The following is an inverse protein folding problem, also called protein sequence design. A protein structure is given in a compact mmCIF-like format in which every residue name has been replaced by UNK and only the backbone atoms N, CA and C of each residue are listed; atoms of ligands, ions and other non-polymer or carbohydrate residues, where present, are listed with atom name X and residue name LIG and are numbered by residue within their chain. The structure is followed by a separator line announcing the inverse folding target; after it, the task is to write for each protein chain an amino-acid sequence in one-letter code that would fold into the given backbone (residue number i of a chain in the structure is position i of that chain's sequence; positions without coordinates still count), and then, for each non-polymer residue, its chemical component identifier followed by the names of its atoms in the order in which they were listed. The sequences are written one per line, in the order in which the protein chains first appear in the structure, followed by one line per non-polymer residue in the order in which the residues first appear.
data_IF_685875124450
#
_entry.id   IF_685875124450
#
_cell.length_a   1.000
_cell.length_b   1.000
_cell.length_c   1.000
_cell.angle_alpha   90.00
_cell.angle_beta   90.00
_cell.angle_gamma   90.00
#
_symmetry.space_group_name_H-M   'P 1'
#
loop_
_entity.id
_entity.type
_entity.pdbx_description
1 polymer ?
#
# COMPACT_ATOMS: atom_id res chain seq x y z
N UNK A 1 11.96 -19.36 -41.31
CA UNK A 1 11.12 -18.00 -40.85
C UNK A 1 12.02 -18.19 -39.33
N UNK A 2 12.14 -16.77 -38.93
CA UNK A 2 12.54 -16.50 -37.84
C UNK A 2 12.30 -16.72 -36.70
N UNK A 3 12.64 -17.43 -35.94
CA UNK A 3 11.78 -17.88 -34.59
C UNK A 3 11.86 -16.36 -33.94
N UNK A 4 10.37 -16.17 -34.00
CA UNK A 4 10.17 -14.99 -32.82
C UNK A 4 9.71 -15.23 -31.45
N UNK A 5 10.46 -14.93 -30.59
CA UNK A 5 10.11 -15.36 -29.07
C UNK A 5 8.91 -15.31 -28.33
N UNK A 6 8.29 -16.10 -27.92
CA UNK A 6 7.22 -16.03 -27.74
C UNK A 6 6.58 -14.40 -26.83
N UNK A 7 5.87 -14.35 -27.42
CA UNK A 7 5.62 -12.66 -26.05
C UNK A 7 5.82 -11.44 -27.12
N UNK A 8 6.89 -11.73 -28.14
CA UNK A 8 7.32 -10.28 -29.07
C UNK A 8 6.15 -9.97 -29.84
N UNK A 9 6.07 -8.51 -29.57
CA UNK A 9 4.58 -7.95 -30.29
C UNK A 9 3.41 -7.38 -29.12
N UNK A 10 3.41 -8.35 -27.86
CA UNK A 10 1.87 -8.80 -27.13
C UNK A 10 2.36 -7.24 -26.05
N UNK A 11 4.08 -7.20 -25.63
CA UNK A 11 4.58 -6.57 -24.72
C UNK A 11 4.52 -5.05 -24.88
N UNK A 12 4.56 -4.82 -26.15
CA UNK A 12 3.84 -3.21 -26.75
C UNK A 12 2.93 -2.52 -26.64
N UNK A 13 2.03 -3.59 -26.72
CA UNK A 13 0.31 -2.73 -26.72
C UNK A 13 -0.51 -3.06 -24.98
N UNK A 14 -0.79 -2.56 -24.65
CA UNK A 14 -1.34 -2.26 -23.04
C UNK A 14 -2.64 -2.82 -23.10
N UNK A 15 -3.33 -2.69 -24.24
CA UNK A 15 -4.72 -3.53 -24.01
C UNK A 15 -5.07 -4.68 -24.96
N UNK A 16 -4.09 -5.19 -25.16
CA UNK A 16 -3.88 -6.43 -26.07
C UNK A 16 -3.60 -7.76 -25.37
N UNK A 17 -4.91 -8.65 -25.16
CA UNK A 17 -3.96 -10.12 -24.11
C UNK A 17 -3.46 -10.87 -24.91
N UNK A 18 -2.22 -11.11 -24.55
CA UNK A 18 -1.57 -12.35 -24.75
C UNK A 18 -2.26 -13.70 -25.53
N UNK A 19 -1.96 -14.84 -25.91
CA UNK A 19 -2.59 -15.76 -25.93
C UNK A 19 -2.84 -16.85 -25.11
N UNK A 20 -2.06 -16.74 -23.36
CA UNK A 20 -2.50 -17.22 -22.83
C UNK A 20 -3.20 -15.90 -21.41
N UNK A 21 -3.76 -15.33 -22.05
CA UNK A 21 -4.62 -14.43 -21.16
C UNK A 21 -4.13 -13.20 -20.54
N UNK A 22 -2.72 -12.96 -20.58
CA UNK A 22 -2.30 -11.81 -19.55
C UNK A 22 -1.81 -10.53 -20.57
N UNK A 23 -1.88 -9.41 -19.81
CA UNK A 23 -2.00 -8.62 -20.21
C UNK A 23 -0.23 -7.83 -19.93
N UNK A 24 0.77 -8.00 -20.64
CA UNK A 24 2.05 -7.37 -20.15
C UNK A 24 2.04 -6.41 -19.54
N UNK A 25 1.79 -5.82 -19.91
CA UNK A 25 2.59 -4.61 -19.47
C UNK A 25 1.66 -4.09 -17.86
N UNK A 26 0.60 -4.56 -17.57
CA UNK A 26 0.31 -4.90 -16.28
C UNK A 26 1.30 -5.64 -15.12
N UNK A 27 1.74 -7.15 -15.94
CA UNK A 27 2.61 -7.95 -15.08
C UNK A 27 3.80 -7.19 -15.17
N UNK A 28 4.35 -5.87 -15.72
CA UNK A 28 5.29 -5.38 -15.80
C UNK A 28 5.44 -4.07 -14.87
N UNK A 29 4.11 -3.95 -15.07
CA UNK A 29 3.96 -2.92 -13.20
C UNK A 29 3.79 -3.59 -12.09
N UNK A 30 3.13 -5.09 -12.07
CA UNK A 30 3.69 -6.12 -10.90
C UNK A 30 4.87 -5.99 -10.71
N UNK A 31 5.45 -5.77 -11.44
CA UNK A 31 7.11 -6.20 -11.20
C UNK A 31 7.60 -5.55 -10.70
N UNK A 32 7.44 -3.86 -11.20
CA UNK A 32 7.95 -2.75 -10.47
C UNK A 32 7.09 -2.37 -8.82
N UNK A 33 5.92 -2.95 -8.70
CA UNK A 33 5.61 -3.01 -7.30
C UNK A 33 5.95 -4.01 -6.36
N UNK A 34 6.41 -5.14 -6.90
CA UNK A 34 7.36 -6.10 -6.27
C UNK A 34 9.03 -5.66 -5.92
N UNK A 35 9.51 -4.66 -6.64
CA UNK A 35 10.81 -4.31 -6.38
C UNK A 35 10.88 -2.93 -5.52
N UNK A 36 9.60 -2.76 -5.40
CA UNK A 36 9.30 -1.70 -4.17
C UNK A 36 9.43 -1.54 -2.72
N UNK A 37 9.60 -0.70 -2.06
CA UNK A 37 9.97 -0.95 -0.62
C UNK A 37 9.18 -1.52 0.26
N UNK A 38 9.28 -2.48 0.79
CA UNK A 38 7.91 -3.12 1.67
C UNK A 38 6.53 -2.09 2.13
N UNK A 39 5.50 -2.04 2.36
CA UNK A 39 4.71 -1.38 3.23
C UNK A 39 3.79 -2.57 3.60
N UNK A 40 3.40 -2.45 4.65
CA UNK A 40 2.04 -3.38 5.31
C UNK A 40 1.27 -2.57 6.32
N UNK A 41 0.19 -2.75 6.29
CA UNK A 41 -0.91 -2.94 7.12
C UNK A 41 -1.72 -3.77 8.22
N UNK A 42 -2.05 -3.60 8.95
CA UNK A 42 -2.55 -4.82 10.36
C UNK A 42 -3.89 -4.46 10.78
N UNK A 43 -5.33 -4.48 10.84
CA UNK A 43 -6.16 -4.75 11.36
C UNK A 43 -6.43 -5.14 12.75
N UNK A 44 -6.68 -4.18 13.70
CA UNK A 44 -7.24 -4.60 14.73
C UNK A 44 -8.48 -4.83 15.75
N UNK A 45 -8.81 -4.92 17.02
CA UNK A 45 -9.73 -4.34 17.86
C UNK A 45 -10.25 -2.28 17.33
N UNK A 46 -8.94 -1.96 17.56
CA UNK A 46 -8.85 -0.56 17.95
C UNK A 46 -8.76 0.57 16.63
N UNK A 47 -8.39 -0.17 16.11
CA UNK A 47 -7.95 0.52 14.33
C UNK A 47 -7.07 -0.23 13.59
N UNK A 48 -6.46 0.14 12.92
CA UNK A 48 -5.50 -0.15 11.81
C UNK A 48 -4.00 0.32 11.59
N UNK A 49 -2.67 -0.18 11.75
CA UNK A 49 -1.50 -0.01 11.76
C UNK A 49 -0.75 0.00 10.19
N UNK A 50 -0.41 0.95 10.12
CA UNK A 50 0.07 1.06 8.84
C UNK A 50 1.84 1.26 8.75
N UNK A 51 2.75 0.53 8.57
CA UNK A 51 4.23 0.12 8.66
C UNK A 51 4.89 0.48 7.06
N UNK A 52 5.70 1.16 6.77
CA UNK A 52 6.59 1.21 5.54
C UNK A 52 7.97 1.17 5.82
N UNK A 53 8.49 0.40 5.08
CA UNK A 53 10.75 0.68 5.19
C UNK A 53 10.61 1.85 4.23
N UNK A 54 10.74 2.66 5.26
CA UNK A 54 11.46 4.32 4.81
C UNK A 54 12.85 4.32 4.32
N UNK A 55 13.35 3.35 3.44
CA UNK A 55 14.87 3.77 2.87
C UNK A 55 14.94 5.32 2.48
N UNK A 56 15.76 5.71 2.76
CA UNK A 56 16.65 7.38 2.29
C UNK A 56 18.15 6.90 1.70
N UNK A 57 17.72 7.29 0.23
CA UNK A 57 18.95 7.14 -0.70
C UNK A 57 19.92 7.60 -0.08
N UNK A 58 19.83 8.66 0.24
CA UNK A 58 21.38 9.37 0.81
C UNK A 58 20.75 10.69 2.08
N UNK A 59 21.92 10.81 3.20
CA UNK A 59 22.13 11.88 4.22
C UNK A 59 21.73 12.70 3.19
N UNK A 60 21.31 13.15 2.06
CA UNK A 60 21.42 14.58 1.64
C UNK A 60 20.13 14.60 1.34
N UNK A 61 18.88 13.74 1.22
CA UNK A 61 17.38 13.77 0.92
C UNK A 61 16.68 14.26 2.58
N UNK A 62 16.52 15.41 2.06
CA UNK A 62 15.36 15.91 3.59
C UNK A 62 14.67 14.73 4.04
N UNK A 63 14.12 14.10 5.00
CA UNK A 63 13.63 13.14 5.54
C UNK A 63 12.30 13.44 5.45
N UNK A 64 11.65 14.71 5.60
CA UNK A 64 10.18 14.81 5.73
C UNK A 64 9.76 14.66 4.14
N UNK A 65 10.88 15.12 3.25
CA UNK A 65 9.71 15.06 1.98
C UNK A 65 10.28 13.67 0.98
N UNK A 66 10.34 12.21 1.93
CA UNK A 66 10.25 11.01 1.18
C UNK A 66 9.06 10.31 2.39
N UNK A 67 7.74 10.42 1.45
CA UNK A 67 6.79 10.12 2.65
C UNK A 67 6.18 8.79 1.82
N UNK A 68 5.81 7.67 2.46
CA UNK A 68 5.16 6.71 1.79
C UNK A 68 4.18 6.28 2.77
N UNK A 69 3.46 6.95 3.58
CA UNK A 69 2.13 6.78 4.42
C UNK A 69 1.85 8.06 4.11
N UNK A 70 0.47 7.99 3.19
CA UNK A 70 -0.47 9.26 2.84
C UNK A 70 -1.58 9.73 3.73
N UNK A 71 -2.04 10.51 3.95
CA UNK A 71 -3.02 10.93 4.94
C UNK A 71 -4.44 11.40 3.67
N UNK A 72 -4.94 11.03 3.37
CA UNK A 72 -5.92 10.99 2.21
C UNK A 72 -7.34 12.12 2.81
N UNK A 73 -7.66 11.48 4.10
CA UNK A 73 -9.06 12.33 5.03
C UNK A 73 -8.75 12.04 6.36
N UNK A 74 -9.47 12.27 7.23
CA UNK A 74 -8.82 12.16 8.43
C UNK A 74 -9.22 10.97 9.15
N UNK A 75 -9.66 10.10 8.39
CA UNK A 75 -10.61 8.41 8.91
C UNK A 75 -9.74 7.50 7.80
N UNK A 76 -8.90 7.96 6.70
CA UNK A 76 -8.54 7.30 5.50
C UNK A 76 -6.98 7.59 5.62
N UNK A 77 -5.76 6.55 5.33
CA UNK A 77 -4.79 6.82 4.93
C UNK A 77 -4.36 5.95 3.87
N UNK A 78 -3.42 6.00 3.10
CA UNK A 78 -2.67 5.06 2.22
C UNK A 78 -1.08 4.69 2.40
N UNK A 79 -1.13 3.55 2.15
CA UNK A 79 0.87 3.05 2.11
C UNK A 79 1.03 3.10 0.61
N UNK A 80 1.79 3.05 0.17
CA UNK A 80 2.28 2.94 -1.34
C UNK A 80 3.97 2.06 -1.31
N UNK A 81 3.80 1.05 -2.42
CA UNK A 81 5.00 0.55 -2.76
C UNK A 81 4.68 0.60 -4.70
N UNK A 82 5.99 0.10 -5.08
CA UNK A 82 6.16 0.78 -6.35
C UNK A 82 6.93 2.44 -6.78
N UNK A 83 6.37 2.47 -8.01
CA UNK A 83 6.73 4.03 -8.80
C UNK A 83 5.86 4.51 -7.52
N UNK A 84 6.85 5.70 -6.80
CA UNK A 84 6.23 6.70 -5.69
C UNK A 84 5.39 7.71 -6.60
N UNK A 85 5.91 8.50 -7.52
CA UNK A 85 5.65 9.32 -8.37
C UNK A 85 4.26 9.15 -9.05
N UNK A 86 3.85 7.70 -9.14
CA UNK A 86 2.47 7.20 -9.50
C UNK A 86 1.38 6.72 -8.39
N UNK A 87 1.85 6.47 -7.39
CA UNK A 87 1.58 6.13 -6.14
C UNK A 87 0.95 7.84 -5.44
N UNK A 88 1.60 8.75 -5.90
CA UNK A 88 1.21 10.00 -5.43
C UNK A 88 -0.32 10.40 -6.67
N UNK A 89 -0.27 10.27 -7.43
CA UNK A 89 -0.98 10.60 -8.18
C UNK A 89 -2.63 9.90 -7.95
N UNK A 90 -2.14 8.64 -7.95
CA UNK A 90 -3.52 7.56 -6.74
C UNK A 90 -4.13 8.55 -5.81
N UNK A 91 -3.09 8.78 -4.74
CA UNK A 91 -3.17 9.50 -3.50
C UNK A 91 -4.20 11.12 -3.53
N UNK A 92 -3.37 11.37 -4.52
CA UNK A 92 -4.14 12.90 -4.94
C UNK A 92 -5.36 12.53 -5.22
N UNK A 93 -5.77 11.70 -6.28
CA UNK A 93 -7.33 11.21 -6.81
C UNK A 93 -7.77 10.62 -5.53
N UNK A 94 -7.39 9.59 -5.04
CA UNK A 94 -8.05 9.71 -3.49
C UNK A 94 -8.94 10.71 -2.60
N UNK A 95 -7.90 11.86 -2.58
CA UNK A 95 -8.39 12.93 -1.67
C UNK A 95 -9.06 13.75 -2.46
N UNK A 96 -9.40 13.56 -3.73
CA UNK A 96 -10.46 14.69 -4.12
C UNK A 96 -11.60 13.83 -4.56
N UNK A 97 -11.78 12.72 -4.52
CA UNK A 97 -12.44 11.67 -4.22
C UNK A 97 -13.35 11.55 -3.02
N UNK A 98 -12.57 11.84 -2.14
CA UNK A 98 -13.31 11.84 -0.46
C UNK A 98 -13.85 13.38 -0.30
N UNK A 99 -13.32 14.18 -0.70
CA UNK A 99 -13.90 15.84 -1.06
C UNK A 99 -14.76 15.58 -1.62
N UNK A 100 -15.26 15.54 -2.89
CA UNK A 100 -15.92 14.98 -4.12
C UNK A 100 -17.10 14.70 -2.92
N UNK A 101 -17.04 13.04 -2.39
CA UNK A 101 -18.42 12.12 -1.73
C UNK A 101 -18.62 13.37 -0.55
N UNK A 102 -17.81 14.09 0.08
CA UNK A 102 -18.25 15.07 1.35
C UNK A 102 -18.60 16.13 0.88
N UNK A 103 -18.67 16.57 -0.41
CA UNK A 103 -18.96 17.84 -0.42
C UNK A 103 -20.79 17.81 -1.39
N UNK A 104 -20.92 16.39 -1.80
CA UNK A 104 -21.94 16.01 -2.68
C UNK A 104 -23.19 15.42 -1.41
N UNK A 105 -22.38 14.59 -0.49
CA UNK A 105 -23.52 13.54 0.36
C UNK A 105 -23.50 14.48 1.55
N UNK A 106 -22.74 15.23 2.41
CA UNK A 106 -22.59 15.58 3.57
C UNK A 106 -21.74 14.86 4.94
N UNK A 107 -21.65 13.13 4.30
CA UNK A 107 -20.98 12.22 4.69
C UNK A 107 -19.81 11.68 4.41
N UNK A 108 -18.64 11.14 5.26
CA UNK A 108 -17.62 10.58 4.88
C UNK A 108 -17.37 9.61 4.14
N UNK A 109 -16.58 9.65 3.17
CA UNK A 109 -16.14 8.16 1.98
C UNK A 109 -16.33 7.38 2.88
N UNK A 110 -16.87 6.01 2.66
CA UNK A 110 -16.08 4.76 3.25
C UNK A 110 -15.06 3.95 2.23
N UNK A 111 -14.23 3.72 3.35
CA UNK A 111 -13.01 2.97 2.55
C UNK A 111 -13.37 2.38 1.72
N UNK A 112 -14.14 1.47 1.48
CA UNK A 112 -14.68 0.05 0.52
C UNK A 112 -15.17 1.38 -0.56
N UNK A 113 -15.39 2.36 -0.66
CA UNK A 113 -16.10 3.09 -1.82
C UNK A 113 -15.18 3.65 -2.46
N UNK A 114 -14.12 4.47 -1.90
CA UNK A 114 -12.81 4.97 -2.26
C UNK A 114 -11.88 4.09 -2.98
N UNK A 115 -11.55 3.14 -2.44
CA UNK A 115 -10.97 1.81 -2.93
C UNK A 115 -11.70 1.17 -4.44
N UNK A 116 -12.90 1.40 -4.45
CA UNK A 116 -13.53 1.31 -5.83
C UNK A 116 -13.30 2.20 -6.60
N UNK A 117 -13.36 3.62 -6.25
CA UNK A 117 -13.27 4.35 -7.47
C UNK A 117 -11.55 4.66 -8.08
N UNK A 118 -10.84 4.03 -7.00
CA UNK A 118 -9.17 4.20 -6.85
C UNK A 118 -8.88 2.80 -8.06
N UNK A 119 -9.15 1.74 -7.87
CA UNK A 119 -9.68 0.56 -8.91
C UNK A 119 -10.09 0.90 -10.12
N UNK A 120 -10.75 1.58 -9.96
CA UNK A 120 -11.78 2.41 -11.57
C UNK A 120 -10.95 2.40 -12.63
N UNK A 121 -10.10 4.20 -11.76
CA UNK A 121 -9.36 4.19 -12.10
C UNK A 121 -8.25 3.84 -12.68
N UNK A 122 -7.70 3.00 -11.64
CA UNK A 122 -6.39 1.96 -12.28
C UNK A 122 -6.55 1.09 -13.38
N UNK A 123 -7.88 0.18 -13.21
CA UNK A 123 -8.03 -0.76 -14.33
C UNK A 123 -8.42 0.26 -15.72
N UNK A 124 -9.03 1.27 -15.60
CA UNK A 124 -9.13 2.12 -17.19
C UNK A 124 -7.92 2.55 -17.56
N UNK A 125 -7.07 2.55 -16.84
CA UNK A 125 -5.39 2.72 -17.50
C UNK A 125 -4.55 1.51 -17.87
N UNK A 126 -5.61 0.41 -17.52
CA UNK A 126 -5.28 -0.96 -18.89
C UNK A 126 -6.12 -1.34 -20.11
N UNK A 127 -6.90 -0.52 -20.14
CA UNK A 127 -8.28 -0.50 -21.28
C UNK A 127 -8.18 0.57 -22.49
N UNK A 128 -7.40 2.11 -22.51
CA UNK A 128 -7.20 3.07 -23.41
C UNK A 128 -6.02 2.84 -23.16
N UNK A 129 -5.83 3.31 -24.93
CA UNK A 129 -4.42 3.41 -25.84
C UNK A 129 -3.97 5.07 -25.34
N UNK A 130 -2.43 4.87 -24.80
CA UNK A 130 -1.82 5.79 -24.92
C UNK A 130 -1.78 6.47 -22.82
N UNK A 131 -2.36 5.42 -22.62
CA UNK A 131 -2.47 5.22 -21.05
C UNK A 131 -1.58 3.88 -20.62
N UNK A 132 -0.48 3.76 -19.68
CA UNK A 132 0.09 2.61 -19.38
C UNK A 132 -0.73 2.43 -17.65
N UNK A 133 -0.65 1.13 -17.41
CA UNK A 133 -0.77 1.05 -15.83
C UNK A 133 0.16 1.56 -14.76
N UNK A 134 -0.37 2.25 -13.35
CA UNK A 134 0.12 2.45 -12.84
C UNK A 134 1.27 1.61 -12.43
N UNK A 135 2.65 1.81 -11.95
CA UNK A 135 3.80 0.88 -11.46
C UNK A 135 3.67 0.68 -9.86
N UNK A 136 2.52 1.09 -9.68
CA UNK A 136 2.04 0.94 -7.97
C UNK A 136 1.28 0.30 -7.46
N UNK A 137 1.29 -0.22 -6.04
CA UNK A 137 -0.02 -0.25 -5.24
C UNK A 137 -0.37 0.03 -4.00
N UNK A 138 -1.50 -0.23 -3.56
CA UNK A 138 -1.64 1.14 -2.41
C UNK A 138 -2.27 0.00 -1.54
N UNK A 139 -1.99 -0.11 0.15
CA UNK A 139 -2.95 -0.33 0.92
C UNK A 139 -3.45 0.41 1.63
N UNK A 140 -4.54 0.91 1.02
CA UNK A 140 -5.78 2.03 1.73
C UNK A 140 -6.70 1.47 2.80
N UNK A 141 -6.19 1.92 4.02
CA UNK A 141 -6.77 1.61 5.07
C UNK A 141 -7.78 3.10 5.78
N UNK A 142 -8.53 2.83 6.47
CA UNK A 142 -9.74 3.71 7.46
C UNK A 142 -10.64 3.31 8.18
N UNK A 143 -11.21 3.63 8.85
CA UNK A 143 -12.40 3.19 9.87
C UNK A 143 -13.30 4.15 9.89
N UNK A 144 -14.23 4.07 9.52
CA UNK A 144 -15.60 4.98 9.13
C UNK A 144 -16.64 3.87 10.80
N UNK A 145 -17.48 3.11 10.65
CA UNK A 145 -18.09 2.05 11.95
C UNK A 145 -17.19 1.17 12.26
N UNK A 146 -16.54 0.21 11.28
CA UNK A 146 -15.74 -0.47 11.32
C UNK A 146 -13.91 -0.32 10.65
N UNK A 147 -13.03 -1.02 11.09
CA UNK A 147 -11.84 -0.90 10.27
C UNK A 147 -12.12 -1.13 8.83
N UNK A 148 -11.45 -0.95 7.86
CA UNK A 148 -11.68 -1.82 6.64
C UNK A 148 -9.94 -1.53 5.96
N UNK A 149 -9.48 -2.62 5.37
CA UNK A 149 -8.36 -2.61 5.20
C UNK A 149 -8.26 -3.25 3.87
N UNK A 150 -7.90 -2.57 2.64
CA UNK A 150 -8.08 -2.92 1.50
C UNK A 150 -6.58 -3.14 0.53
N UNK A 151 -6.23 -3.84 -0.16
CA UNK A 151 -4.83 -3.74 -1.55
C UNK A 151 -5.35 -3.71 -2.82
N UNK A 152 -4.74 -2.77 -3.35
CA UNK A 152 -5.16 -2.42 -5.28
C UNK A 152 -3.64 -3.27 -5.69
N UNK A 153 -3.98 -3.68 -6.97
CA UNK A 153 -3.04 -3.88 -7.74
C UNK A 153 -2.88 -3.82 -9.06
N UNK A 154 -1.90 -3.51 -9.67
CA UNK A 154 -1.86 -2.38 -11.30
C UNK A 154 -2.70 -2.63 -12.35
N UNK A 155 -3.68 -3.49 -12.02
CA UNK A 155 -5.01 -4.18 -12.38
C UNK A 155 -6.16 -3.48 -12.37
N UNK A 156 -6.33 -2.72 -11.33
CA UNK A 156 -7.44 -1.78 -10.90
C UNK A 156 -7.71 -3.35 -9.95
N UNK A 157 -7.48 -4.16 -9.30
CA UNK A 157 -7.89 -5.45 -8.96
C UNK A 157 -8.08 -4.57 -7.13
N UNK A 158 -9.00 -5.08 -6.33
CA UNK A 158 -8.51 -4.94 -5.02
C UNK A 158 -9.13 -5.77 -4.22
N UNK A 159 -8.60 -5.97 -3.28
CA UNK A 159 -9.20 -7.03 -1.76
C UNK A 159 -8.99 -6.60 -0.64
N UNK A 160 -10.29 -6.81 0.50
CA UNK A 160 -10.41 -6.34 2.10
C UNK A 160 -9.45 -7.23 2.18
N UNK A 161 -8.98 -7.42 3.15
CA UNK A 161 -7.69 -7.72 4.17
C UNK A 161 -7.42 -7.89 5.74
N UNK A 162 -7.17 -8.27 6.36
CA UNK A 162 -6.88 -8.97 7.97
C UNK A 162 -6.01 -7.75 8.29
N UNK A 163 -5.09 -8.42 7.56
CA UNK A 163 -3.27 -8.10 7.37
C UNK A 163 -2.58 -8.24 5.91
N UNK A 164 -2.09 -7.16 5.20
CA UNK A 164 -1.93 -7.81 4.34
C UNK A 164 -0.03 -6.72 3.88
N UNK A 165 0.65 -7.06 3.17
CA UNK A 165 2.12 -6.47 2.85
C UNK A 165 1.74 -6.39 1.18
N UNK A 166 2.61 -5.22 0.74
CA UNK A 166 2.80 -5.24 -0.53
C UNK A 166 4.34 -4.93 -0.40
N UNK A 167 5.04 -5.36 -1.93
CA UNK A 167 6.62 -4.81 -1.96
C UNK A 167 7.38 -5.89 -1.73
N UNK A 168 8.80 -5.62 -2.06
CA UNK A 168 9.87 -6.53 -2.07
C UNK A 168 9.42 -7.49 -0.73
N UNK A 169 9.00 -7.27 0.76
CA UNK A 169 8.93 -8.48 1.39
C UNK A 169 7.71 -8.88 1.67
N UNK A 170 6.87 -8.78 0.71
CA UNK A 170 5.14 -9.52 0.93
C UNK A 170 5.06 -10.33 1.39
N UNK A 171 5.99 -11.60 0.64
CA UNK A 171 5.90 -13.05 1.24
C UNK A 171 6.09 -13.28 2.68
N UNK A 172 7.70 -12.54 3.18
CA UNK A 172 8.14 -13.09 3.93
C UNK A 172 7.17 -12.23 5.20
N UNK A 173 6.74 -11.09 4.66
CA UNK A 173 5.73 -10.40 5.61
C UNK A 173 4.34 -11.00 5.96
N UNK A 174 4.31 -11.76 4.59
CA UNK A 174 2.63 -12.39 4.93
C UNK A 174 2.72 -14.09 5.33
N UNK A 175 3.68 -14.33 5.42
CA UNK A 175 4.38 -15.38 6.59
C UNK A 175 3.85 -15.53 7.69
N UNK A 176 4.34 -14.39 8.46
CA UNK A 176 4.52 -13.90 9.61
C UNK A 176 2.70 -13.64 10.13
N UNK A 177 2.26 -13.26 9.15
CA UNK A 177 0.92 -12.90 9.17
C UNK A 177 0.10 -14.02 9.40
N UNK A 178 -0.23 -15.28 8.57
CA UNK A 178 -0.62 -16.37 8.77
C UNK A 178 -0.36 -17.14 10.11
N UNK A 179 1.25 -17.09 10.38
CA UNK A 179 1.73 -17.74 11.60
C UNK A 179 1.04 -16.94 12.84
N UNK A 180 0.69 -15.98 13.25
CA UNK A 180 0.64 -14.97 14.02
C UNK A 180 -0.49 -14.19 14.47
N UNK A 181 -1.30 -13.69 13.51
CA UNK A 181 -2.07 -12.53 13.31
C UNK A 181 -3.48 -13.46 14.02
N UNK A 182 -4.37 -12.30 14.74
CA UNK A 182 -5.00 -12.72 15.49
C UNK A 182 -6.29 -12.52 15.54
N UNK A 183 -7.54 -12.44 15.78
CA UNK A 183 -8.73 -11.27 15.30
C UNK A 183 -8.99 -10.26 16.90
N UNK A 184 -8.10 -10.68 17.42
CA UNK A 184 -9.09 -10.11 18.71
C UNK A 184 -7.57 -9.32 19.20
N UNK A 185 -6.64 -9.06 18.55
CA UNK A 185 -5.26 -8.63 18.32
C UNK A 185 -5.34 -7.39 18.49
N UNK A 186 -4.73 -6.33 19.88
CA UNK A 186 -4.70 -5.20 20.71
C UNK A 186 -3.51 -4.12 19.46
N UNK A 187 -3.75 -2.89 19.46
CA UNK A 187 -3.32 -1.92 18.71
C UNK A 187 -1.68 -2.33 19.27
N UNK A 188 -1.33 -2.24 20.45
CA UNK A 188 0.20 -2.67 20.59
C UNK A 188 0.84 -3.79 19.75
N UNK A 189 -0.08 -4.48 20.16
CA UNK A 189 0.24 -6.29 20.04
C UNK A 189 0.36 -6.33 18.20
N UNK A 190 -0.43 -5.29 17.68
CA UNK A 190 -0.89 -5.10 15.87
C UNK A 190 0.59 -3.94 15.81
N UNK A 191 1.31 -3.21 16.34
CA UNK A 191 2.67 -2.71 16.39
C UNK A 191 3.22 -3.48 16.29
N UNK A 192 3.89 -4.52 17.48
CA UNK A 192 4.89 -5.24 17.19
C UNK A 192 4.68 -6.42 16.21
N UNK A 193 3.83 -6.95 15.89
CA UNK A 193 3.36 -7.91 14.77
C UNK A 193 3.67 -7.03 13.01
N UNK A 194 3.42 -5.96 13.66
CA UNK A 194 3.94 -5.31 11.71
C UNK A 194 5.14 -4.77 11.67
N UNK A 195 5.72 -4.30 13.33
CA UNK A 195 7.30 -4.51 13.01
C UNK A 195 8.17 -6.16 13.02
N UNK A 196 7.57 -6.97 13.32
CA UNK A 196 8.50 -8.32 12.76
C UNK A 196 7.68 -8.56 11.96
N UNK A 197 6.98 -8.39 11.39
CA UNK A 197 6.61 -8.50 9.46
C UNK A 197 7.39 -7.83 8.81
N UNK A 198 7.71 -6.65 9.42
CA UNK A 198 8.59 -5.67 8.57
C UNK A 198 9.97 -6.33 8.59
N UNK A 199 10.53 -6.88 9.44
CA UNK A 199 12.44 -6.94 9.75
C UNK A 199 12.67 -7.71 8.64
N UNK A 200 12.37 -8.92 8.38
CA UNK A 200 12.92 -10.12 7.36
C UNK A 200 13.27 -8.99 6.01
N UNK A 201 12.55 -7.65 5.16
CA UNK A 201 12.78 -6.76 4.62
C UNK A 201 13.51 -5.69 4.54
N UNK A 202 14.34 -5.35 5.74
CA UNK A 202 15.14 -4.50 5.94
C UNK A 202 16.35 -4.83 6.63
N UNK A 203 17.42 -3.85 5.86
CA UNK A 203 18.21 -4.45 6.52
C UNK A 203 18.71 -4.46 8.03
N UNK A 204 18.10 -3.37 8.49
CA UNK A 204 18.18 -3.27 10.00
C UNK A 204 16.52 -2.41 10.59
N UNK A 205 15.90 -3.07 11.40
CA UNK A 205 15.07 -1.64 12.53
C UNK A 205 15.61 -0.64 13.18
N UNK A 206 16.04 0.40 13.06
CA UNK A 206 16.90 1.43 12.84
C UNK A 206 15.92 2.60 12.91
N UNK A 207 15.91 3.67 13.63
CA UNK A 207 15.82 4.85 13.52
C UNK A 207 15.72 5.78 12.42
N UNK A 208 14.48 6.13 11.90
CA UNK A 208 14.29 6.94 10.25
C UNK A 208 14.34 6.46 9.54
N UNK A 209 14.30 4.32 9.12
CA UNK A 209 14.39 4.02 8.24
C UNK A 209 12.63 3.24 8.33
N UNK A 210 12.04 3.34 9.61
CA UNK A 210 10.51 2.60 9.68
C UNK A 210 9.95 3.99 9.51
N UNK A 211 8.55 4.24 8.58
CA UNK A 211 7.36 4.72 9.04
C UNK A 211 6.75 4.47 9.08
N UNK A 212 5.93 4.50 10.33
CA UNK A 212 4.42 3.80 11.17
C UNK A 212 3.02 5.35 11.23
N UNK A 213 2.03 4.36 11.04
CA UNK A 213 1.19 5.61 11.41
C UNK A 213 -0.15 4.59 11.88
N UNK A 214 -1.20 4.98 12.86
CA UNK A 214 -2.29 4.32 12.95
C UNK A 214 -3.36 5.54 12.77
N UNK A 215 -4.08 4.38 12.57
CA UNK A 215 -5.68 5.15 12.46
C UNK A 215 -6.78 4.35 13.66
N UNK A 216 -7.39 5.23 14.38
CA UNK A 216 -7.84 5.11 15.53
C UNK A 216 -8.70 6.34 16.02
N UNK A 217 -10.37 5.98 16.33
CA UNK A 217 -11.52 6.67 16.98
C UNK A 217 -11.65 7.71 15.34
N UNK A 218 -11.63 6.86 14.27
CA UNK A 218 -11.56 7.54 12.69
C UNK A 218 -10.40 8.85 12.48
N UNK A 219 -9.75 8.81 13.30
CA UNK A 219 -8.32 9.58 13.35
C UNK A 219 -7.02 9.37 12.82
N UNK A 220 -6.29 9.72 11.54
CA UNK A 220 -5.34 9.48 11.58
C UNK A 220 -3.95 9.80 12.13
N UNK A 221 -3.21 9.02 13.05
CA UNK A 221 -1.70 9.82 13.74
C UNK A 221 -0.63 8.68 13.12
N UNK A 222 0.16 10.11 12.34
CA UNK A 222 1.49 9.27 12.07
C UNK A 222 2.40 9.19 13.44
N UNK A 223 3.09 7.83 13.73
CA UNK A 223 4.25 8.13 15.45
C UNK A 223 5.01 8.27 15.41
N UNK A 224 5.67 9.10 15.76
CA UNK A 224 7.02 9.67 15.81
C UNK A 224 8.33 9.09 16.21
N UNK A 225 9.31 9.00 15.88
CA UNK A 225 10.41 8.20 15.50
C UNK A 225 11.01 7.35 17.13
N UNK A 226 10.64 8.10 18.02
CA UNK A 226 10.63 8.34 19.20
C UNK A 226 9.85 7.68 19.80
N UNK A 227 7.98 7.37 19.36
CA UNK A 227 7.37 6.05 19.48
C UNK A 227 7.63 5.08 18.65
N UNK A 228 8.18 4.87 17.84
CA UNK A 228 8.38 4.14 17.17
C UNK A 228 9.63 2.97 17.51
N UNK A 229 10.61 3.93 17.99
CA UNK A 229 11.74 3.18 18.64
C UNK A 229 11.49 2.18 19.73
N UNK A 230 10.50 2.75 20.80
CA UNK A 230 9.90 2.29 22.07
C UNK A 230 9.89 0.44 21.65
N UNK A 231 8.98 0.84 20.62
CA UNK A 231 8.43 -1.37 20.23
C UNK A 231 9.80 -1.63 19.36
N UNK A 232 10.87 -1.11 19.12
CA UNK A 232 11.84 -1.43 17.99
C UNK A 232 12.73 -2.33 19.63
N UNK A 233 12.65 -1.51 19.96
CA UNK A 233 13.54 -2.34 21.41
C UNK A 233 12.88 -3.41 22.11
N UNK A 234 11.82 -3.14 22.30
CA UNK A 234 10.79 -4.24 23.00
C UNK A 234 10.83 -5.53 22.02
N UNK A 235 11.05 -5.31 20.72
CA UNK A 235 11.57 -6.51 19.56
C UNK A 235 12.92 -7.24 19.83
N UNK A 236 13.31 -6.15 20.42
CA UNK A 236 15.02 -6.90 20.51
C UNK A 236 15.33 -7.35 22.31
N UNK A 237 14.13 -7.31 22.94
CA UNK A 237 14.62 -8.51 24.57
C UNK A 237 13.72 -9.43 24.21
#
# INVERSE_FOLDING_TARGET
MAFRPRGVGYDMAITVFSPDGSLYQVNYASEAVKRGATALGVKCNEGIVLAVDKRIPSKLVQPESFEKIFQVDTHIATAASGMIADARQLVERARVEAQIHRLTYDVDISVSLLCKKIGDLMQMHTQYGGLRPFGASLIIAGMNDDSELFVTDPSGGYLGWKAAAIGSGRTSAQEVFEAEYKDDISMDQSILLALKALKPSVEALVKGNIEMALIKDKKFKKMSDDEVNKYIDQLRE
#
